data_IF_150318464689
#
_entry.id   IF_150318464689
#
_cell.length_a   1.000
_cell.length_b   1.000
_cell.length_c   1.000
_cell.angle_alpha   90.00
_cell.angle_beta   90.00
_cell.angle_gamma   90.00
#
_symmetry.space_group_name_H-M   'P 1'
#
loop_
_entity.id
_entity.type
_entity.pdbx_description
1 polymer ?
#
# COMPACT_ATOMS: atom_id res chain seq x y z
N UNK A 1 -1.26 18.88 -37.71
CA UNK A 1 -0.32 19.36 -38.96
C UNK A 1 0.44 20.36 -38.72
N UNK A 2 -0.09 21.20 -38.44
CA UNK A 2 0.97 22.76 -37.81
C UNK A 2 2.21 22.13 -36.69
N UNK A 3 3.27 22.68 -37.74
CA UNK A 3 4.48 22.28 -36.75
C UNK A 3 5.48 20.96 -37.06
N UNK A 4 4.99 20.33 -38.13
CA UNK A 4 6.10 19.31 -39.26
C UNK A 4 6.67 19.53 -40.06
N UNK A 5 7.96 19.51 -39.44
CA UNK A 5 9.16 20.25 -40.12
C UNK A 5 9.85 19.28 -41.50
N UNK A 6 9.38 17.77 -41.26
CA UNK A 6 9.95 16.91 -42.12
C UNK A 6 9.14 16.86 -43.70
N UNK A 7 10.10 16.60 -44.81
CA UNK A 7 9.90 16.99 -46.11
C UNK A 7 8.50 15.77 -46.53
N UNK A 8 7.68 16.83 -46.82
CA UNK A 8 6.47 16.40 -47.87
C UNK A 8 6.83 15.27 -48.77
N UNK A 9 6.25 13.89 -48.86
CA UNK A 9 6.64 13.15 -50.21
C UNK A 9 5.18 13.03 -50.74
N UNK A 10 3.99 12.81 -50.32
CA UNK A 10 2.73 12.50 -51.03
C UNK A 10 1.58 12.96 -50.02
N UNK A 11 0.45 13.47 -51.43
CA UNK A 11 -0.94 14.06 -50.53
C UNK A 11 -0.76 15.64 -49.75
N UNK A 12 0.92 15.82 -49.53
CA UNK A 12 0.85 16.77 -48.69
C UNK A 12 1.34 16.79 -47.38
N UNK A 13 1.37 15.84 -47.31
CA UNK A 13 1.93 15.04 -46.08
C UNK A 13 2.93 14.49 -45.78
N UNK A 14 4.17 14.64 -45.04
CA UNK A 14 5.22 13.53 -44.48
C UNK A 14 5.06 12.50 -44.60
N UNK A 15 6.34 11.60 -45.36
CA UNK A 15 6.15 9.98 -45.50
C UNK A 15 6.10 9.48 -44.21
N UNK A 16 6.18 9.81 -43.06
CA UNK A 16 5.02 9.27 -41.50
C UNK A 16 3.73 9.60 -41.25
N UNK A 17 2.94 10.80 -41.71
CA UNK A 17 2.02 11.01 -42.03
C UNK A 17 1.06 10.87 -43.22
N UNK A 18 1.60 10.41 -44.32
CA UNK A 18 1.21 9.41 -45.08
C UNK A 18 0.97 7.80 -44.84
N UNK A 19 1.89 7.55 -43.96
CA UNK A 19 2.33 5.93 -43.53
C UNK A 19 0.98 5.91 -42.57
N UNK A 20 0.59 6.63 -41.39
CA UNK A 20 -0.36 6.98 -40.93
C UNK A 20 -1.82 6.74 -41.46
N UNK A 21 -2.15 7.88 -41.90
CA UNK A 21 -3.13 8.01 -42.81
C UNK A 21 -3.76 6.49 -43.44
N UNK A 22 -2.72 6.24 -44.14
CA UNK A 22 -3.47 5.18 -45.01
C UNK A 22 -3.35 3.17 -44.00
N UNK A 23 -2.80 3.80 -42.29
CA UNK A 23 -3.11 2.49 -41.61
C UNK A 23 -4.37 2.94 -40.81
N UNK A 24 -4.41 4.12 -40.66
CA UNK A 24 -5.42 4.29 -39.27
C UNK A 24 -6.41 5.51 -39.89
N UNK A 25 -6.61 5.67 -40.78
CA UNK A 25 -7.14 6.73 -41.34
C UNK A 25 -7.01 8.29 -41.08
N UNK A 26 -6.05 8.52 -40.11
CA UNK A 26 -5.65 9.79 -39.91
C UNK A 26 -3.79 9.96 -40.01
N UNK A 27 -4.02 11.35 -39.65
CA UNK A 27 -2.81 11.94 -40.00
C UNK A 27 -2.35 12.84 -38.58
N UNK A 28 -3.10 12.58 -37.40
CA UNK A 28 -2.75 13.49 -35.89
C UNK A 28 -1.74 12.26 -35.42
N UNK A 29 -0.60 13.15 -35.37
CA UNK A 29 0.13 12.28 -34.30
C UNK A 29 -0.47 11.54 -33.28
N UNK A 30 -0.21 10.20 -32.50
CA UNK A 30 -1.10 9.33 -31.78
C UNK A 30 -0.78 10.63 -30.55
N UNK A 31 -1.50 10.58 -29.24
CA UNK A 31 -1.40 11.51 -28.16
C UNK A 31 -0.47 10.52 -27.61
N UNK A 32 0.62 11.16 -27.21
CA UNK A 32 1.39 10.55 -26.45
C UNK A 32 0.77 10.24 -24.83
N UNK A 33 0.81 9.17 -24.61
CA UNK A 33 0.04 8.98 -23.01
C UNK A 33 1.18 8.53 -22.38
N UNK A 34 1.28 9.65 -21.44
CA UNK A 34 2.27 10.00 -19.95
C UNK A 34 2.14 7.98 -19.81
N UNK A 35 2.92 8.17 -18.75
CA UNK A 35 3.35 7.07 -17.75
C UNK A 35 2.23 6.47 -16.35
N UNK A 36 1.57 7.94 -16.04
CA UNK A 36 0.60 8.16 -15.18
C UNK A 36 -0.89 7.61 -16.08
N UNK A 37 -1.11 7.79 -16.84
CA UNK A 37 -2.05 7.77 -17.89
C UNK A 37 -2.70 6.20 -17.87
N UNK A 38 -1.00 5.41 -18.82
CA UNK A 38 -1.39 3.95 -18.62
C UNK A 38 -0.94 3.87 -17.47
N UNK A 39 -0.34 4.08 -16.42
CA UNK A 39 -0.83 3.50 -14.81
C UNK A 39 -2.00 3.05 -14.75
N UNK A 40 -3.22 4.35 -14.48
CA UNK A 40 -4.45 4.65 -13.65
C UNK A 40 -5.19 3.73 -15.08
N UNK A 41 -4.67 3.33 -16.32
CA UNK A 41 -5.93 2.68 -17.31
C UNK A 41 -5.66 0.68 -16.65
N UNK A 42 -4.56 1.01 -16.12
CA UNK A 42 -4.30 -0.41 -15.23
C UNK A 42 -5.06 -1.06 -14.04
N UNK A 43 -5.90 -0.31 -13.43
CA UNK A 43 -6.10 -0.20 -12.29
C UNK A 43 -7.33 -0.17 -12.16
N UNK A 44 -8.18 -1.45 -12.00
CA UNK A 44 -9.49 -1.51 -11.13
C UNK A 44 -9.71 -0.65 -9.60
N UNK A 45 -10.78 0.03 -10.31
CA UNK A 45 -11.55 0.69 -9.08
C UNK A 45 -12.53 0.18 -8.34
N UNK A 46 -12.19 -0.56 -7.48
CA UNK A 46 -13.49 -0.71 -6.45
C UNK A 46 -13.73 0.06 -5.49
N UNK A 47 -15.23 0.53 -4.57
CA UNK A 47 -15.56 0.88 -3.43
C UNK A 47 -14.68 1.38 -2.36
N UNK A 48 -13.58 -0.46 -2.19
CA UNK A 48 -12.85 -0.24 -1.21
C UNK A 48 -11.42 -0.31 -1.76
N UNK A 49 -11.01 -1.32 -2.46
CA UNK A 49 -9.32 -1.29 -3.07
C UNK A 49 -9.47 -1.01 -4.14
N UNK A 50 -8.30 -0.36 -4.97
CA UNK A 50 -7.66 0.14 -6.22
C UNK A 50 -7.33 -0.86 -6.49
N UNK A 51 -6.89 -2.46 -6.92
CA UNK A 51 -6.57 -2.90 -7.52
C UNK A 51 -5.72 -3.24 -8.54
N UNK A 52 -4.50 -3.70 -8.78
CA UNK A 52 -3.63 -3.67 -9.86
C UNK A 52 -3.80 -4.82 -10.17
N UNK A 53 -3.87 -4.77 -12.04
CA UNK A 53 -4.70 -5.95 -12.53
C UNK A 53 -3.72 -6.16 -13.57
N UNK A 54 -2.69 -5.75 -13.46
CA UNK A 54 -1.25 -6.52 -14.58
C UNK A 54 0.09 -7.16 -13.72
N UNK A 55 1.06 -7.26 -14.16
CA UNK A 55 1.92 -8.36 -13.17
C UNK A 55 2.34 -7.97 -11.94
N UNK A 56 2.46 -8.91 -11.44
CA UNK A 56 2.60 -9.05 -9.82
C UNK A 56 3.81 -9.23 -9.46
N UNK A 57 4.26 -9.06 -8.34
CA UNK A 57 5.87 -9.74 -7.40
C UNK A 57 5.21 -11.28 -7.10
N UNK A 58 6.06 -11.87 -6.89
CA UNK A 58 5.95 -12.90 -5.71
C UNK A 58 5.63 -12.45 -4.57
N UNK A 59 5.98 -12.10 -4.11
CA UNK A 59 5.08 -11.31 -3.10
C UNK A 59 3.67 -10.94 -2.80
N UNK A 60 3.10 -10.60 -4.29
CA UNK A 60 2.09 -9.96 -4.18
C UNK A 60 1.83 -8.25 -4.51
N UNK A 61 2.87 -7.99 -4.62
CA UNK A 61 2.93 -6.37 -5.08
C UNK A 61 2.57 -5.81 -6.51
N UNK A 62 2.07 -5.06 -6.72
CA UNK A 62 2.03 -4.89 -8.40
C UNK A 62 3.23 -4.06 -9.22
N UNK A 63 3.04 -4.67 -10.19
CA UNK A 63 5.12 -4.14 -11.04
C UNK A 63 4.39 -3.37 -11.80
N UNK A 64 4.88 -1.81 -12.14
CA UNK A 64 5.25 -1.43 -13.54
C UNK A 64 6.18 -0.69 -14.15
N UNK A 65 6.36 -1.31 -15.43
CA UNK A 65 7.82 -1.01 -16.07
C UNK A 65 7.80 0.77 -16.95
N UNK A 66 8.61 1.08 -16.03
CA UNK A 66 9.13 2.81 -16.91
C UNK A 66 11.02 2.34 -17.01
N UNK A 67 10.54 3.17 -18.76
CA UNK A 67 12.28 3.05 -18.88
C UNK A 67 12.74 1.55 -18.89
N UNK A 68 11.89 0.20 -18.84
CA UNK A 68 12.43 -1.19 -18.81
C UNK A 68 13.56 -1.54 -17.45
N UNK A 69 12.81 -0.50 -16.68
CA UNK A 69 12.98 -0.84 -15.30
C UNK A 69 11.62 -0.99 -14.26
N UNK A 70 10.91 -2.46 -13.84
CA UNK A 70 10.29 -2.74 -13.04
C UNK A 70 9.90 -1.34 -11.63
N UNK A 71 9.12 -1.03 -11.55
CA UNK A 71 9.00 0.02 -10.01
C UNK A 71 7.60 -0.81 -9.65
N UNK A 72 7.38 -0.41 -7.95
CA UNK A 72 6.33 -1.43 -7.29
C UNK A 72 5.50 -0.60 -7.62
N UNK A 73 4.07 -0.59 -8.26
CA UNK A 73 2.98 0.12 -8.44
C UNK A 73 2.38 1.36 -7.43
N UNK A 74 2.42 0.63 -6.35
CA UNK A 74 2.27 1.05 -4.88
C UNK A 74 2.57 2.41 -4.63
N UNK A 75 4.37 2.45 -4.64
CA UNK A 75 5.31 3.58 -4.82
C UNK A 75 5.12 4.20 -5.87
N UNK A 76 4.54 3.93 -7.35
CA UNK A 76 4.13 4.93 -8.14
C UNK A 76 2.82 5.32 -8.12
N UNK A 77 1.79 4.97 -7.36
CA UNK A 77 0.35 5.65 -6.97
C UNK A 77 0.46 7.03 -6.39
N UNK A 78 1.29 6.26 -5.16
CA UNK A 78 1.82 7.58 -4.02
C UNK A 78 2.63 8.84 -4.50
N UNK A 79 3.67 8.68 -5.37
CA UNK A 79 4.26 9.42 -6.13
C UNK A 79 3.69 10.31 -7.22
N UNK A 80 2.45 9.40 -8.16
CA UNK A 80 1.73 10.35 -8.90
C UNK A 80 0.73 11.54 -7.84
N UNK A 81 0.37 10.83 -7.03
CA UNK A 81 -0.95 11.44 -6.17
C UNK A 81 -0.16 12.66 -4.85
N UNK A 82 0.73 12.12 -4.39
CA UNK A 82 1.27 12.84 -3.19
C UNK A 82 2.80 12.76 -3.71
N UNK A 83 3.31 13.03 -4.55
CA UNK A 83 4.95 13.34 -4.74
C UNK A 83 5.96 12.61 -4.12
N UNK A 84 7.08 13.10 -3.73
CA UNK A 84 8.10 12.01 -3.70
C UNK A 84 8.05 11.09 -2.53
N UNK A 85 8.60 9.75 -2.28
CA UNK A 85 8.71 9.49 -0.83
C UNK A 85 10.12 9.90 -0.13
N UNK A 86 10.27 10.42 0.74
CA UNK A 86 11.34 10.82 1.73
C UNK A 86 12.15 9.45 1.90
N UNK A 87 13.47 9.82 1.90
CA UNK A 87 14.84 8.84 1.81
C UNK A 87 14.39 8.29 3.04
N UNK A 88 14.70 6.88 3.29
CA UNK A 88 14.45 6.13 4.86
C UNK A 88 13.08 5.52 4.93
N UNK A 89 11.75 6.15 4.25
CA UNK A 89 10.66 5.75 4.14
C UNK A 89 9.98 4.78 3.03
N UNK A 90 8.73 4.04 3.80
CA UNK A 90 8.47 3.39 2.50
C UNK A 90 7.29 3.58 3.01
N UNK A 91 6.33 3.03 1.68
CA UNK A 91 5.09 2.96 1.76
C UNK A 91 4.22 1.19 2.35
N UNK A 92 3.18 1.75 3.28
CA UNK A 92 2.73 0.84 4.04
C UNK A 92 1.30 0.72 3.84
N UNK A 93 0.66 -0.54 3.48
CA UNK A 93 -0.54 -0.29 3.13
C UNK A 93 -1.50 -0.59 3.99
N UNK A 94 -2.61 0.11 4.36
CA UNK A 94 -2.94 0.19 5.82
C UNK A 94 -4.52 -0.72 5.20
N UNK A 95 -4.86 -1.18 3.81
CA UNK A 95 -5.82 -2.24 3.75
C UNK A 95 -5.55 -3.34 4.24
N UNK A 96 -3.92 -3.82 4.01
CA UNK A 96 -3.20 -5.17 3.82
C UNK A 96 -3.23 -5.78 2.74
N UNK A 97 -3.90 -4.99 1.47
CA UNK A 97 -3.90 -5.28 0.71
C UNK A 97 -2.64 -5.30 -0.58
N UNK A 98 -1.66 -5.94 -0.71
CA UNK A 98 -0.67 -6.02 -1.48
C UNK A 98 -0.54 -5.44 -3.30
N UNK A 99 -1.61 -5.80 -3.60
CA UNK A 99 -1.89 -5.33 -4.96
C UNK A 99 -2.80 -4.26 -4.81
N UNK A 100 -3.48 -3.36 -3.69
CA UNK A 100 -3.78 -2.33 -3.68
C UNK A 100 -2.91 -0.99 -4.03
N UNK A 101 -3.79 0.00 -4.99
CA UNK A 101 -2.81 0.88 -5.27
C UNK A 101 -3.44 2.44 -5.24
N UNK A 102 -4.47 1.92 -4.10
CA UNK A 102 -5.85 3.26 -4.02
C UNK A 102 -4.38 4.20 -2.81
N UNK A 103 -4.58 5.43 -3.39
CA UNK A 103 -3.68 6.86 -2.53
C UNK A 103 -4.00 6.52 -1.06
N UNK A 104 -5.25 6.54 -0.92
CA UNK A 104 -6.02 6.54 0.85
C UNK A 104 -5.53 5.11 1.18
N UNK A 105 -4.97 4.31 0.69
CA UNK A 105 -4.80 3.57 1.32
C UNK A 105 -3.43 3.05 1.88
N UNK A 106 -2.65 4.61 1.19
CA UNK A 106 -1.50 4.13 1.48
C UNK A 106 -0.62 5.02 2.19
N UNK A 107 -0.10 4.73 3.11
CA UNK A 107 1.05 5.73 4.04
C UNK A 107 2.51 5.67 3.98
N UNK A 108 3.06 6.86 4.28
CA UNK A 108 4.25 6.82 4.56
C UNK A 108 4.76 6.10 5.89
N UNK A 109 5.80 5.06 5.75
CA UNK A 109 6.10 4.40 7.27
C UNK A 109 7.35 3.81 7.22
N UNK A 110 8.03 4.06 8.56
CA UNK A 110 9.39 4.28 8.61
C UNK A 110 9.49 1.92 8.67
N UNK A 111 10.49 1.51 8.69
CA UNK A 111 10.87 0.06 8.57
C UNK A 111 9.78 -0.40 9.62
N UNK A 112 10.72 0.50 10.93
CA UNK A 112 9.71 0.05 12.31
C UNK A 112 8.27 0.15 12.10
N UNK A 113 7.88 1.31 11.84
CA UNK A 113 6.43 1.11 11.81
C UNK A 113 5.60 0.48 11.03
N UNK A 114 5.90 0.27 9.98
CA UNK A 114 6.09 -0.98 9.09
C UNK A 114 5.76 -2.46 9.62
N UNK A 115 6.78 -3.03 10.39
CA UNK A 115 6.76 -4.25 11.20
C UNK A 115 5.73 -4.15 12.31
N UNK A 116 5.54 -2.94 12.85
CA UNK A 116 4.63 -2.71 14.33
C UNK A 116 2.69 -2.89 13.71
N UNK A 117 2.84 -2.69 11.86
CA UNK A 117 1.67 -3.24 11.47
C UNK A 117 1.68 -4.79 10.73
N UNK A 118 1.58 -5.75 11.53
CA UNK A 118 1.17 -7.35 10.79
C UNK A 118 -0.04 -7.07 10.26
N UNK A 119 0.07 -7.77 9.18
CA UNK A 119 -1.47 -8.01 8.47
C UNK A 119 -2.39 -9.53 8.97
N UNK A 120 -1.54 -9.56 10.48
CA UNK A 120 -2.42 -10.79 11.17
C UNK A 120 -1.38 -11.72 12.30
N UNK A 121 -1.84 -12.34 12.80
CA UNK A 121 -1.44 -13.09 13.78
C UNK A 121 -0.56 -14.38 13.19
N UNK A 122 0.41 -14.56 14.38
CA UNK A 122 1.91 -15.25 13.83
C UNK A 122 0.74 -17.01 13.77
N UNK A 123 1.57 -17.57 13.61
CA UNK A 123 0.88 -19.29 13.41
C UNK A 123 0.95 -19.93 14.49
N UNK A 124 1.89 -19.81 15.32
CA UNK A 124 2.65 -20.00 16.27
C UNK A 124 1.42 -19.00 17.85
N UNK A 125 1.04 -18.03 17.08
CA UNK A 125 0.06 -17.72 18.38
C UNK A 125 -1.32 -18.37 18.60
N UNK A 126 -0.89 -19.36 20.19
CA UNK A 126 -1.79 -20.01 20.97
C UNK A 126 -2.93 -18.97 21.35
N UNK A 127 -2.90 -17.99 22.04
CA UNK A 127 -3.61 -17.29 22.61
C UNK A 127 -4.83 -16.85 21.94
N UNK A 128 -4.65 -16.53 20.63
CA UNK A 128 -5.67 -15.58 20.02
C UNK A 128 -5.47 -14.27 19.74
N UNK A 129 -4.82 -13.23 20.43
CA UNK A 129 -4.20 -12.14 20.88
C UNK A 129 -2.84 -12.19 20.67
N UNK A 130 -2.28 -10.57 19.83
CA UNK A 130 -1.31 -10.39 19.99
C UNK A 130 -0.78 -10.23 21.23
N UNK A 131 0.57 -10.01 21.81
CA UNK A 131 0.88 -10.54 23.02
C UNK A 131 0.55 -10.09 24.51
N UNK A 132 -0.34 -11.45 24.03
CA UNK A 132 -0.86 -11.72 25.39
C UNK A 132 -0.48 -13.36 25.39
N UNK A 133 -0.13 -13.87 26.56
CA UNK A 133 0.39 -14.86 26.95
C UNK A 133 0.21 -15.69 27.96
N UNK A 134 0.06 -17.06 28.62
CA UNK A 134 -0.39 -17.42 29.59
C UNK A 134 1.16 -17.38 30.25
N UNK A 135 0.83 -17.21 31.58
CA UNK A 135 2.13 -17.30 32.41
C UNK A 135 1.78 -17.96 33.68
N UNK A 136 2.26 -19.49 33.58
CA UNK A 136 1.89 -20.38 34.68
C UNK A 136 2.26 -20.63 35.89
N UNK A 137 3.02 -19.13 36.02
CA UNK A 137 4.04 -18.87 37.63
C UNK A 137 3.33 -18.50 38.12
N UNK A 138 2.85 -17.40 38.05
CA UNK A 138 1.10 -16.96 38.72
C UNK A 138 -0.19 -17.08 38.53
N UNK A 139 -0.04 -18.15 37.53
CA UNK A 139 -1.35 -18.50 36.74
C UNK A 139 -2.38 -17.02 36.12
N UNK A 140 -1.35 -16.51 35.23
CA UNK A 140 -2.17 -15.44 35.01
C UNK A 140 -1.75 -14.91 33.22
N UNK A 141 -3.09 -14.18 32.65
CA UNK A 141 -2.22 -14.05 31.23
C UNK A 141 -1.59 -12.77 31.51
N UNK A 142 -0.23 -12.50 31.07
CA UNK A 142 0.39 -11.60 30.53
C UNK A 142 0.61 -11.13 29.23
N UNK A 143 0.10 -9.61 29.46
CA UNK A 143 0.02 -8.30 28.38
C UNK A 143 1.13 -8.04 28.70
N UNK A 144 1.87 -7.86 27.18
CA UNK A 144 3.23 -7.07 26.71
C UNK A 144 3.44 -6.49 25.16
N UNK A 145 3.96 -5.87 24.91
CA UNK A 145 4.18 -5.16 23.71
C UNK A 145 5.97 -4.75 23.18
N UNK A 146 6.03 -5.16 22.04
CA UNK A 146 7.20 -4.75 21.42
C UNK A 146 7.40 -3.52 21.29
N UNK A 147 8.21 -2.80 21.47
CA UNK A 147 8.60 -1.60 21.15
C UNK A 147 9.84 -1.11 20.80
N UNK A 148 10.67 -0.46 20.21
CA UNK A 148 12.37 -0.49 20.01
C UNK A 148 13.02 -0.86 20.71
N UNK A 149 12.78 -2.26 20.14
CA UNK A 149 13.64 -3.36 20.63
C UNK A 149 13.58 -3.94 21.92
N UNK A 150 12.36 -3.92 23.04
CA UNK A 150 12.53 -4.08 24.24
C UNK A 150 11.05 -4.32 24.53
N UNK A 151 10.13 -5.45 25.47
CA UNK A 151 9.22 -5.86 26.05
C UNK A 151 8.49 -4.93 26.94
N UNK A 152 7.88 -3.57 26.31
CA UNK A 152 6.77 -3.09 27.19
C UNK A 152 5.56 -3.97 28.03
N UNK A 153 5.72 -3.93 29.57
CA UNK A 153 4.76 -4.64 30.02
C UNK A 153 3.66 -4.11 30.00
N UNK A 154 1.93 -4.29 29.57
CA UNK A 154 0.73 -3.59 29.88
C UNK A 154 0.24 -4.45 30.95
N UNK A 155 0.84 -5.65 31.84
CA UNK A 155 0.24 -6.06 33.17
C UNK A 155 -0.08 -7.63 33.22
N UNK A 156 -0.79 -8.19 33.90
CA UNK A 156 -0.95 -9.77 34.35
C UNK A 156 -2.59 -9.85 35.15
N UNK A 157 -3.34 -10.88 33.99
CA UNK A 157 -4.57 -10.41 34.09
C UNK A 157 -5.28 -11.62 34.30
N UNK A 158 -6.14 -11.54 35.16
CA UNK A 158 -7.22 -12.99 35.09
C UNK A 158 -7.79 -13.34 33.97
N UNK A 159 -8.11 -12.81 33.41
CA UNK A 159 -8.84 -13.16 31.62
C UNK A 159 -8.17 -12.95 30.81
N UNK A 160 -7.92 -13.36 29.76
CA UNK A 160 -7.17 -13.25 28.45
C UNK A 160 -7.72 -12.42 27.74
N UNK A 161 -9.02 -11.72 27.76
CA UNK A 161 -9.57 -10.74 27.15
C UNK A 161 -9.36 -9.69 27.82
N UNK A 162 -8.74 -9.04 29.16
CA UNK A 162 -8.48 -7.82 29.85
C UNK A 162 -7.26 -8.00 29.39
N UNK A 163 -6.26 -9.35 29.34
CA UNK A 163 -5.04 -8.59 28.86
C UNK A 163 -4.99 -8.26 27.20
N UNK A 164 -5.95 -8.80 26.27
CA UNK A 164 -5.69 -8.20 25.22
C UNK A 164 -6.23 -7.09 24.91
N UNK A 165 -6.92 -6.14 26.17
CA UNK A 165 -7.75 -5.42 25.79
C UNK A 165 -6.28 -3.93 26.28
N UNK A 166 -5.53 -4.80 27.39
CA UNK A 166 -4.51 -3.92 27.89
C UNK A 166 -3.22 -3.71 27.01
N UNK A 167 -2.87 -4.94 25.95
CA UNK A 167 -2.39 -4.77 24.81
C UNK A 167 -2.41 -3.80 24.08
N UNK A 168 -4.12 -3.94 23.55
CA UNK A 168 -4.45 -2.86 22.63
C UNK A 168 -4.57 -1.67 23.40
N UNK A 169 -4.71 -1.07 24.34
CA UNK A 169 -4.37 0.26 24.83
C UNK A 169 -2.82 0.37 24.99
N UNK A 170 -1.89 -0.08 25.34
CA UNK A 170 -0.76 0.08 25.39
C UNK A 170 -0.13 0.34 24.07
N UNK A 171 -0.41 -0.27 22.67
CA UNK A 171 -0.04 -0.43 21.63
C UNK A 171 -0.34 1.14 21.32
N UNK A 172 -1.86 1.81 20.95
CA UNK A 172 -2.11 2.96 21.49
C UNK A 172 -1.68 4.20 21.77
N UNK A 173 -0.86 3.96 22.67
CA UNK A 173 -0.04 4.39 23.32
C UNK A 173 1.12 5.06 22.79
N UNK A 174 2.26 3.41 22.25
CA UNK A 174 3.57 3.48 21.91
C UNK A 174 3.53 3.67 20.05
N UNK A 175 2.42 3.19 19.45
CA UNK A 175 2.46 3.16 17.70
C UNK A 175 1.87 4.27 17.28
N UNK A 176 2.70 4.76 16.44
CA UNK A 176 2.72 5.60 15.66
C UNK A 176 1.25 5.40 14.40
N UNK A 177 0.89 4.21 14.14
CA UNK A 177 0.34 3.63 13.10
C UNK A 177 -0.73 2.47 13.76
N UNK A 178 -1.41 2.45 14.41
CA UNK A 178 -2.40 2.05 15.10
C UNK A 178 -3.88 1.95 14.98
N UNK A 179 -4.06 1.84 13.68
CA UNK A 179 -5.37 2.28 13.81
C UNK A 179 -6.33 1.08 13.61
N UNK A 180 -6.24 0.03 13.73
CA UNK A 180 -7.37 -1.01 14.10
C UNK A 180 -7.48 -1.42 15.37
N UNK A 181 -6.56 -0.79 16.42
CA UNK A 181 -7.15 -0.79 17.78
C UNK A 181 -7.81 0.29 18.53
N UNK A 182 -7.72 1.47 17.15
CA UNK A 182 -8.02 3.13 17.77
C UNK A 182 -9.65 3.26 17.07
N UNK A 183 -9.78 1.82 16.12
CA UNK A 183 -10.98 1.87 15.51
C UNK A 183 -12.17 0.99 16.56
N UNK A 184 -11.38 0.13 16.79
CA UNK A 184 -11.97 -1.54 18.01
C UNK A 184 -12.15 -0.15 18.93
N UNK A 185 -11.48 0.27 19.61
CA UNK A 185 -12.09 1.20 20.76
C UNK A 185 -12.94 2.36 20.45
N UNK A 186 -13.15 2.99 19.60
CA UNK A 186 -14.09 3.92 18.99
C UNK A 186 -15.40 3.33 19.13
N UNK A 187 -15.62 1.57 18.61
CA UNK A 187 -16.45 1.25 18.77
C UNK A 187 -17.15 0.45 19.75
N UNK A 188 -16.63 0.23 20.38
CA UNK A 188 -16.68 -0.53 21.94
C UNK A 188 -17.59 1.22 22.90
N UNK A 189 -16.74 2.06 22.82
CA UNK A 189 -17.72 3.47 23.32
C UNK A 189 -18.85 4.28 23.33
N UNK A 190 -19.04 3.28 21.89
CA UNK A 190 -19.89 3.83 21.49
C UNK A 190 -21.49 2.68 21.14
N UNK A 191 -21.51 1.71 21.63
CA UNK A 191 -22.32 0.83 21.87
C UNK A 191 -22.49 0.22 23.69
#
# INVERSE_FOLDING_TARGET
MDGCTSKVKTHGWCGKHYERWRTTGTTADPVKTTYEDRFWSYVDKTKDCWNWTRAKSKAGYGIFTIERRQKPAHRLSYKFTRGPIPDGMQIDHICHNRACVNPEHLRLATNKQNMENPAGLRVDNTSGHQGVTWDRSCGKWKANVHHNGRNVSAGRYASKEAAAQAVARKRCELFTHNDADREARLNVDAS
#
